data_IF_720893314034
#
_entry.id   IF_720893314034
#
_cell.length_a   1.000
_cell.length_b   1.000
_cell.length_c   1.000
_cell.angle_alpha   90.00
_cell.angle_beta   90.00
_cell.angle_gamma   90.00
#
_symmetry.space_group_name_H-M   'P 1'
#
loop_
_entity.id
_entity.type
_entity.pdbx_description
1 polymer ?
#
# COMPACT_ATOMS: atom_id res chain seq x y z
N UNK A 1 17.02 -8.77 -16.20
CA UNK A 1 15.52 -9.01 -15.46
C UNK A 1 15.58 -8.67 -14.03
N UNK A 2 14.51 -8.71 -13.80
CA UNK A 2 14.48 -8.50 -12.45
C UNK A 2 13.33 -9.91 -11.58
N UNK A 3 14.02 -10.31 -11.33
CA UNK A 3 13.32 -12.07 -10.27
C UNK A 3 12.74 -11.70 -8.72
N UNK A 4 11.48 -11.62 -9.11
CA UNK A 4 11.01 -11.55 -7.91
C UNK A 4 10.43 -12.93 -6.72
N UNK A 5 10.83 -13.40 -6.25
CA UNK A 5 10.28 -14.34 -5.44
C UNK A 5 9.10 -14.43 -4.16
N UNK A 6 8.00 -14.87 -4.69
CA UNK A 6 7.14 -14.61 -3.47
C UNK A 6 6.84 -16.07 -2.80
N UNK A 7 7.29 -15.90 -0.98
CA UNK A 7 7.01 -17.27 -0.50
C UNK A 7 5.78 -16.82 0.45
N UNK A 8 5.74 -17.83 1.60
CA UNK A 8 5.01 -17.52 2.60
C UNK A 8 5.18 -18.70 3.51
N UNK A 9 4.38 -18.80 4.93
CA UNK A 9 4.32 -19.60 6.09
C UNK A 9 3.01 -20.71 6.00
N UNK A 10 2.06 -20.36 5.00
CA UNK A 10 1.14 -21.84 4.89
C UNK A 10 0.41 -21.18 3.23
N UNK A 11 -0.85 -21.86 3.43
CA UNK A 11 -1.40 -21.88 2.04
C UNK A 11 -2.53 -20.71 2.16
N UNK A 12 -3.29 -20.14 1.22
CA UNK A 12 -4.25 -19.21 1.68
C UNK A 12 -3.96 -18.07 2.00
N UNK A 13 -2.39 -17.35 1.99
CA UNK A 13 -2.10 -16.19 2.66
C UNK A 13 -2.31 -15.12 1.43
N UNK A 14 -2.77 -15.37 -0.06
CA UNK A 14 -2.87 -14.46 -0.92
C UNK A 14 -1.64 -14.57 -1.91
N UNK A 15 -0.71 -15.64 -1.90
CA UNK A 15 0.63 -15.17 -2.72
C UNK A 15 0.06 -15.17 -4.07
N UNK A 16 -0.97 -15.86 -4.82
CA UNK A 16 -1.14 -15.66 -5.97
C UNK A 16 -1.75 -14.51 -6.65
N UNK A 17 -2.47 -13.51 -5.71
CA UNK A 17 -3.13 -12.57 -5.55
C UNK A 17 -1.90 -11.51 -5.93
N UNK A 18 -1.04 -11.49 -4.97
CA UNK A 18 0.11 -10.33 -5.17
C UNK A 18 1.04 -10.66 -6.04
N UNK A 19 1.49 -12.09 -7.08
CA UNK A 19 2.14 -12.43 -8.07
C UNK A 19 1.46 -11.63 -8.94
N UNK A 20 0.01 -12.02 -9.36
CA UNK A 20 -1.07 -11.30 -10.27
C UNK A 20 -1.01 -9.71 -10.09
N UNK A 21 -1.22 -9.05 -9.14
CA UNK A 21 -1.13 -7.65 -9.24
C UNK A 21 0.25 -7.27 -9.72
N UNK A 22 1.34 -7.90 -9.20
CA UNK A 22 2.57 -7.19 -9.68
C UNK A 22 3.07 -7.75 -11.04
N UNK A 23 2.68 -8.82 -11.66
CA UNK A 23 2.80 -8.95 -13.17
C UNK A 23 1.61 -7.79 -13.68
N UNK A 24 0.43 -7.85 -13.77
CA UNK A 24 0.20 -7.16 -13.92
C UNK A 24 0.91 -5.51 -14.66
N UNK A 25 1.22 -4.96 -12.80
CA UNK A 25 1.95 -3.46 -12.78
C UNK A 25 3.11 -3.83 -13.59
N UNK A 26 3.88 -4.45 -13.82
CA UNK A 26 5.02 -4.74 -14.29
C UNK A 26 5.20 -5.65 -15.72
N UNK A 27 5.39 -3.95 -16.49
CA UNK A 27 5.68 -4.48 -17.89
C UNK A 27 6.38 -5.09 -18.52
N UNK A 28 6.07 -6.00 -19.45
CA UNK A 28 7.02 -7.54 -20.01
C UNK A 28 7.37 -8.33 -19.04
N UNK A 29 6.47 -8.59 -17.77
CA UNK A 29 6.76 -9.48 -16.81
C UNK A 29 6.62 -10.99 -17.42
N UNK A 30 6.58 -11.82 -16.78
CA UNK A 30 6.37 -13.30 -16.66
C UNK A 30 5.89 -13.94 -14.95
N UNK A 31 4.92 -14.71 -14.81
CA UNK A 31 4.38 -15.33 -14.09
C UNK A 31 4.53 -16.63 -14.08
N UNK A 32 5.39 -16.95 -13.10
CA UNK A 32 5.21 -18.87 -13.05
C UNK A 32 4.81 -19.30 -11.75
N UNK A 33 4.70 -20.33 -11.54
CA UNK A 33 4.69 -21.10 -9.85
C UNK A 33 5.31 -22.47 -9.65
N UNK A 34 5.92 -22.83 -8.73
CA UNK A 34 6.14 -24.19 -8.04
C UNK A 34 5.78 -24.49 -6.77
N UNK A 35 5.27 -25.46 -6.77
CA UNK A 35 4.51 -26.97 -6.10
C UNK A 35 4.68 -28.02 -5.97
N UNK A 36 4.11 -28.51 -4.61
CA UNK A 36 4.50 -29.82 -4.71
C UNK A 36 3.76 -30.66 -5.78
N UNK A 37 2.23 -30.46 -5.70
CA UNK A 37 1.39 -31.24 -6.35
C UNK A 37 1.16 -30.81 -8.42
N UNK A 38 0.49 -31.48 -8.86
CA UNK A 38 0.23 -31.28 -9.90
C UNK A 38 -0.45 -30.09 -10.42
N UNK A 39 -0.43 -29.37 -11.41
CA UNK A 39 -1.70 -28.04 -11.21
C UNK A 39 -2.34 -28.48 -11.75
N UNK A 40 -3.51 -27.53 -10.71
CA UNK A 40 -5.09 -27.29 -10.70
C UNK A 40 -5.52 -26.95 -11.84
N UNK A 41 -6.57 -27.15 -12.30
CA UNK A 41 -7.83 -26.91 -12.95
C UNK A 41 -7.61 -25.26 -12.90
N UNK A 42 -7.16 -24.52 -14.05
CA UNK A 42 -7.03 -22.81 -14.07
C UNK A 42 -6.05 -22.60 -13.23
N UNK A 43 -5.07 -22.84 -12.52
CA UNK A 43 -3.98 -22.79 -12.49
C UNK A 43 -2.94 -22.06 -13.40
N UNK A 44 -1.79 -21.73 -13.09
CA UNK A 44 -0.80 -20.74 -14.14
C UNK A 44 0.01 -22.14 -15.21
N UNK A 45 -0.14 -21.40 -16.19
CA UNK A 45 0.41 -21.80 -17.22
C UNK A 45 1.62 -22.68 -17.24
N UNK A 46 2.34 -21.63 -16.81
CA UNK A 46 3.97 -22.25 -16.14
C UNK A 46 3.72 -22.46 -14.47
N UNK A 47 3.68 -23.82 -14.51
CA UNK A 47 4.22 -24.53 -13.19
C UNK A 47 4.75 -25.48 -12.83
N UNK A 48 5.77 -25.30 -12.18
CA UNK A 48 6.75 -26.18 -12.18
C UNK A 48 6.84 -27.39 -11.01
N UNK A 49 6.74 -28.53 -10.91
CA UNK A 49 6.73 -29.60 -9.76
C UNK A 49 8.28 -29.41 -9.34
N UNK A 50 8.94 -29.38 -10.06
CA UNK A 50 10.87 -29.39 -9.77
C UNK A 50 11.33 -28.25 -10.02
N UNK A 51 12.74 -28.37 -9.34
CA UNK A 51 13.10 -26.93 -9.10
C UNK A 51 14.09 -26.64 -10.11
N UNK A 52 14.41 -27.91 -11.16
CA UNK A 52 15.14 -27.59 -11.91
C UNK A 52 14.85 -26.85 -13.50
N UNK A 53 13.93 -27.92 -13.60
CA UNK A 53 13.00 -26.99 -14.59
C UNK A 53 12.12 -25.39 -14.41
N UNK A 54 12.02 -25.31 -13.08
CA UNK A 54 11.88 -23.52 -12.71
C UNK A 54 13.33 -22.64 -13.48
N UNK A 55 14.71 -23.39 -12.90
CA UNK A 55 15.64 -22.85 -13.18
C UNK A 55 16.13 -22.58 -14.45
N UNK A 56 15.36 -23.63 -15.63
CA UNK A 56 15.40 -23.70 -16.94
C UNK A 56 14.68 -22.38 -17.23
N UNK A 57 13.37 -22.90 -16.92
CA UNK A 57 12.59 -21.44 -17.29
C UNK A 57 12.95 -20.11 -17.27
N UNK A 58 13.60 -19.64 -15.97
CA UNK A 58 14.35 -18.44 -15.69
C UNK A 58 14.93 -18.06 -16.74
N UNK A 59 16.33 -18.56 -17.24
CA UNK A 59 17.45 -18.30 -17.70
C UNK A 59 16.49 -18.58 -19.26
N UNK A 60 15.50 -19.23 -19.67
CA UNK A 60 15.01 -18.98 -21.06
C UNK A 60 14.29 -17.17 -21.01
N UNK A 61 14.29 -16.96 -19.93
CA UNK A 61 12.88 -15.54 -19.68
C UNK A 61 13.98 -14.68 -19.97
N UNK A 62 15.40 -14.46 -19.07
CA UNK A 62 16.32 -13.55 -19.16
C UNK A 62 16.49 -12.78 -20.64
N UNK A 63 16.64 -12.94 -21.49
CA UNK A 63 16.70 -12.43 -22.91
C UNK A 63 15.30 -12.05 -23.62
N UNK A 64 14.54 -11.89 -23.02
CA UNK A 64 13.46 -11.41 -23.55
C UNK A 64 12.27 -10.47 -22.60
N UNK A 65 12.72 -10.68 -21.18
CA UNK A 65 11.82 -10.44 -19.92
C UNK A 65 12.30 -9.03 -18.67
N UNK A 66 11.59 -7.93 -18.86
CA UNK A 66 12.03 -7.28 -17.81
C UNK A 66 12.29 -7.62 -16.05
N UNK A 67 11.15 -8.58 -15.91
CA UNK A 67 10.51 -8.85 -14.82
C UNK A 67 10.08 -10.80 -14.60
N UNK A 68 10.24 -11.23 -13.93
CA UNK A 68 10.42 -12.76 -13.86
C UNK A 68 9.57 -12.67 -12.24
N UNK A 69 8.14 -13.36 -11.95
CA UNK A 69 7.77 -13.62 -10.95
C UNK A 69 6.86 -14.85 -10.44
N UNK A 70 8.36 -15.52 -9.05
CA UNK A 70 8.13 -16.39 -9.03
C UNK A 70 6.96 -16.54 -7.61
N UNK A 71 5.78 -17.20 -7.54
CA UNK A 71 5.59 -18.05 -6.77
C UNK A 71 5.89 -19.32 -6.08
N UNK A 72 6.22 -19.35 -5.33
CA UNK A 72 7.17 -20.18 -4.52
C UNK A 72 6.83 -20.92 -3.14
N UNK A 73 6.17 -22.46 -3.17
CA UNK A 73 6.20 -23.05 -1.64
C UNK A 73 7.30 -23.91 -1.07
N UNK A 74 8.68 -23.93 -2.10
CA UNK A 74 9.39 -24.74 -1.88
C UNK A 74 10.86 -24.56 -1.87
N UNK A 75 10.49 -22.91 -2.27
CA UNK A 75 11.93 -22.38 -3.20
C UNK A 75 13.44 -21.90 -1.91
N UNK A 76 14.11 -22.84 -2.01
CA UNK A 76 14.62 -21.71 -1.11
C UNK A 76 16.62 -22.53 -1.02
N UNK A 77 17.48 -21.36 -1.79
CA UNK A 77 18.56 -22.25 -1.75
C UNK A 77 19.39 -22.18 -2.84
N UNK A 78 18.97 -22.04 -3.77
CA UNK A 78 19.24 -22.59 -5.16
C UNK A 78 19.25 -21.66 -6.75
N UNK A 79 18.26 -20.65 -5.97
CA UNK A 79 17.52 -19.06 -6.98
C UNK A 79 18.03 -18.05 -6.43
N UNK A 80 18.81 -17.24 -7.39
CA UNK A 80 19.50 -16.06 -6.67
C UNK A 80 18.12 -14.66 -7.16
N UNK A 81 17.16 -14.24 -6.51
CA UNK A 81 16.35 -13.60 -6.68
C UNK A 81 16.45 -11.86 -6.13
N UNK A 82 16.30 -11.44 -7.04
CA UNK A 82 16.63 -9.91 -7.02
C UNK A 82 15.77 -9.54 -5.52
N UNK A 83 14.40 -9.75 -5.66
CA UNK A 83 13.80 -9.20 -4.07
C UNK A 83 12.76 -10.78 -3.79
N UNK A 84 13.17 -11.30 -2.27
CA UNK A 84 12.49 -12.20 -1.75
C UNK A 84 11.18 -11.62 -1.14
N UNK A 85 9.58 -11.62 -0.99
CA UNK A 85 8.50 -10.95 -0.86
C UNK A 85 7.83 -12.77 0.07
N UNK A 86 8.52 -12.49 1.39
CA UNK A 86 7.70 -13.31 2.43
C UNK A 86 6.02 -12.69 3.05
N UNK A 87 5.07 -13.69 3.03
CA UNK A 87 3.89 -13.21 3.63
C UNK A 87 4.03 -14.96 4.65
N UNK A 88 4.21 -13.88 6.16
CA UNK A 88 3.73 -14.27 6.97
C UNK A 88 2.64 -14.06 8.23
N UNK A 89 2.37 -15.47 8.54
CA UNK A 89 1.22 -15.50 9.91
C UNK A 89 1.75 -16.07 10.70
N UNK A 90 1.92 -15.81 12.41
CA UNK A 90 3.00 -16.41 13.26
C UNK A 90 1.77 -17.63 13.52
N UNK A 91 0.40 -17.79 13.44
CA UNK A 91 -0.72 -18.95 13.74
C UNK A 91 -0.35 -20.21 12.61
N UNK A 92 0.77 -20.56 11.95
CA UNK A 92 1.22 -21.44 10.95
C UNK A 92 2.18 -22.08 11.43
N UNK A 93 2.03 -23.61 12.37
CA UNK A 93 3.13 -24.04 12.00
C UNK A 93 4.34 -23.94 10.74
N UNK A 94 4.64 -23.45 10.74
CA UNK A 94 5.78 -23.35 9.43
C UNK A 94 6.37 -24.52 9.23
N UNK A 95 6.40 -24.80 8.07
CA UNK A 95 7.29 -26.23 7.03
C UNK A 95 8.78 -25.63 7.45
N UNK A 96 9.82 -26.35 7.63
CA UNK A 96 11.28 -25.73 7.34
C UNK A 96 11.75 -25.47 6.05
N UNK A 97 10.99 -25.86 5.14
CA UNK A 97 11.04 -25.06 3.66
C UNK A 97 10.61 -23.69 3.59
N UNK A 98 9.75 -23.09 5.07
CA UNK A 98 9.16 -21.61 4.83
C UNK A 98 10.73 -21.04 5.42
N UNK A 99 10.86 -21.48 6.50
CA UNK A 99 11.55 -21.03 7.53
C UNK A 99 13.20 -20.29 6.81
N UNK A 100 13.76 -20.94 6.25
CA UNK A 100 14.77 -21.08 5.57
C UNK A 100 14.54 -19.55 4.54
N UNK A 101 13.55 -19.27 3.65
CA UNK A 101 12.02 -18.38 2.75
C UNK A 101 12.48 -17.24 3.49
N UNK A 102 11.65 -17.24 4.68
CA UNK A 102 11.69 -16.44 5.46
C UNK A 102 12.90 -15.51 6.32
N UNK A 103 14.17 -16.48 6.37
CA UNK A 103 15.31 -15.94 6.87
C UNK A 103 16.07 -15.08 5.79
N UNK A 104 15.70 -15.66 4.54
CA UNK A 104 16.21 -14.46 3.25
C UNK A 104 15.24 -13.04 2.93
N UNK A 105 14.06 -13.02 3.67
CA UNK A 105 12.98 -12.28 3.25
C UNK A 105 13.48 -10.72 2.87
N UNK A 106 13.68 -10.14 1.91
CA UNK A 106 13.84 -8.76 1.98
C UNK A 106 11.95 -8.19 2.30
N UNK A 107 11.50 -8.40 1.76
CA UNK A 107 10.32 -7.83 2.50
C UNK A 107 9.21 -8.86 2.75
N UNK A 108 8.84 -8.87 4.31
CA UNK A 108 8.15 -9.21 5.47
C UNK A 108 6.64 -8.83 5.12
N UNK A 109 5.72 -9.06 4.37
CA UNK A 109 4.39 -8.98 4.75
C UNK A 109 3.26 -9.66 5.42
N UNK A 110 2.74 -9.13 6.69
CA UNK A 110 1.56 -9.55 7.60
C UNK A 110 2.64 -9.76 9.35
N UNK A 111 3.29 -10.90 9.90
CA UNK A 111 3.34 -10.79 10.73
C UNK A 111 5.37 -10.72 10.77
N UNK A 112 5.70 -9.55 11.52
CA UNK A 112 6.40 -9.06 11.70
C UNK A 112 7.38 -8.08 10.55
N UNK A 113 6.05 -7.71 10.25
CA UNK A 113 6.12 -6.40 8.79
C UNK A 113 6.62 -5.09 9.14
N UNK A 114 7.65 -4.68 8.50
CA UNK A 114 7.75 -3.13 9.03
C UNK A 114 7.95 -2.60 7.42
N UNK A 115 7.01 -1.52 7.08
CA UNK A 115 6.32 -1.24 6.18
C UNK A 115 7.59 0.56 6.10
N UNK A 116 8.02 0.78 6.80
CA UNK A 116 9.10 2.25 6.64
C UNK A 116 10.23 1.37 5.96
N UNK A 117 10.68 0.37 5.70
CA UNK A 117 11.47 -0.10 5.22
C UNK A 117 11.46 -0.53 3.86
N UNK A 118 10.39 -1.01 3.57
CA UNK A 118 10.01 -1.51 1.61
C UNK A 118 10.12 -0.72 1.19
N UNK A 119 10.52 0.62 0.88
CA UNK A 119 11.10 1.05 -0.06
C UNK A 119 12.35 0.98 -0.56
N UNK A 120 12.90 1.16 1.15
CA UNK A 120 14.95 0.94 0.78
C UNK A 120 15.08 -0.26 0.52
N UNK A 121 13.92 -1.41 0.62
CA UNK A 121 14.35 -2.66 -0.32
C UNK A 121 13.96 -2.72 -1.45
N UNK A 122 13.23 -2.01 -1.82
CA UNK A 122 13.10 -1.70 -3.73
C UNK A 122 14.33 -0.70 -4.61
N UNK A 123 15.06 -0.01 -3.44
CA UNK A 123 15.81 1.30 -3.75
C UNK A 123 17.00 0.12 -5.25
N UNK A 124 17.69 -0.76 -4.67
CA UNK A 124 18.98 -1.33 -5.37
C UNK A 124 18.20 -1.92 -7.09
N UNK A 125 16.80 -2.25 -6.82
CA UNK A 125 16.01 -2.82 -8.05
C UNK A 125 16.14 -2.66 -9.87
N UNK A 126 16.79 -0.51 -9.42
CA UNK A 126 16.66 0.40 -10.44
C UNK A 126 15.11 0.50 -11.24
N UNK A 127 13.97 0.27 -10.50
CA UNK A 127 13.06 0.70 -10.40
C UNK A 127 12.66 1.71 -10.60
N UNK A 128 11.70 2.86 -11.36
CA UNK A 128 11.61 3.98 -11.47
C UNK A 128 10.34 4.78 -10.27
N UNK A 129 11.38 5.69 -9.74
CA UNK A 129 9.98 5.98 -8.49
C UNK A 129 9.05 6.00 -8.53
N UNK A 130 8.10 6.34 -9.21
CA UNK A 130 6.39 6.20 -9.93
C UNK A 130 6.02 4.57 -9.79
N UNK A 131 6.76 4.05 -10.20
CA UNK A 131 6.68 2.24 -10.54
C UNK A 131 7.06 2.01 -8.92
N UNK A 132 7.53 2.00 -8.25
CA UNK A 132 8.00 1.91 -7.19
C UNK A 132 6.66 2.50 -5.69
N UNK A 133 6.17 3.50 -6.14
CA UNK A 133 5.40 4.05 -5.38
C UNK A 133 4.07 3.06 -5.76
N UNK A 134 3.98 2.30 -6.91
CA UNK A 134 2.35 1.91 -7.09
C UNK A 134 2.64 0.43 -6.68
N UNK A 135 4.32 -0.01 -6.37
CA UNK A 135 4.18 -1.54 -5.88
C UNK A 135 3.99 -1.22 -4.50
N UNK A 136 4.73 -0.25 -4.10
CA UNK A 136 4.12 0.06 -2.49
C UNK A 136 3.06 -0.52 -1.94
N UNK A 137 2.27 0.49 -2.89
CA UNK A 137 0.94 0.36 -2.90
C UNK A 137 -0.25 -0.69 -2.39
N UNK A 138 0.49 -1.62 -3.64
CA UNK A 138 -0.34 -3.27 -3.84
C UNK A 138 0.76 -3.93 -2.64
N UNK A 139 2.06 -3.82 -1.76
CA UNK A 139 2.65 -4.75 -0.59
C UNK A 139 1.59 -3.92 0.30
N UNK A 140 1.31 -2.69 0.24
CA UNK A 140 0.48 -2.58 1.50
C UNK A 140 -0.79 -3.31 1.44
N UNK A 141 -2.13 -3.23 0.27
CA UNK A 141 -3.09 -3.41 0.34
C UNK A 141 -2.87 -5.14 0.50
N UNK A 142 -1.80 -5.98 0.10
CA UNK A 142 -1.49 -7.17 1.03
C UNK A 142 -1.33 -7.93 2.14
N UNK A 143 -0.64 -6.89 2.65
CA UNK A 143 0.04 -6.56 4.20
C UNK A 143 -1.48 -6.23 4.79
N UNK A 144 -2.20 -5.26 4.56
CA UNK A 144 -3.60 -4.98 5.19
C UNK A 144 -4.69 -6.56 4.59
N UNK A 145 -4.79 -6.73 3.77
CA UNK A 145 -5.26 -8.35 3.54
C UNK A 145 -5.04 -9.23 4.90
N UNK A 146 -3.68 -9.27 4.55
CA UNK A 146 -3.08 -10.31 5.58
C UNK A 146 -3.29 -9.96 7.63
N UNK A 147 -4.02 -9.09 7.51
CA UNK A 147 -4.55 -7.94 8.82
C UNK A 147 -5.82 -7.90 8.68
N UNK A 148 -6.85 -8.24 7.76
CA UNK A 148 -8.22 -7.77 7.82
C UNK A 148 -8.78 -8.79 8.55
N UNK A 149 -7.96 -10.14 9.55
CA UNK A 149 -8.98 -10.45 10.82
C UNK A 149 -8.50 -10.22 11.92
N UNK A 150 -7.44 -9.67 12.27
CA UNK A 150 -6.73 -9.33 13.43
C UNK A 150 -7.70 -8.42 13.95
N UNK A 151 -7.33 -7.99 15.14
CA UNK A 151 -7.76 -6.68 16.12
C UNK A 151 -7.04 -6.00 15.70
N UNK A 152 -7.05 -4.56 15.18
CA UNK A 152 -6.35 -3.30 14.55
C UNK A 152 -7.07 -1.95 15.82
N UNK A 153 -5.94 -1.48 15.65
CA UNK A 153 -6.41 0.41 16.40
C UNK A 153 -6.96 1.22 14.77
N UNK A 154 -7.99 1.86 14.89
CA UNK A 154 -8.43 2.56 14.01
C UNK A 154 -8.46 3.78 14.22
N UNK A 155 -7.95 4.71 13.81
CA UNK A 155 -7.28 6.15 14.73
C UNK A 155 -7.91 7.52 13.58
N UNK A 156 -9.24 8.22 14.41
CA UNK A 156 -9.52 9.05 13.54
C UNK A 156 -9.28 10.83 14.31
N UNK A 157 -8.62 11.23 13.48
CA UNK A 157 -8.26 12.79 14.09
C UNK A 157 -8.97 13.80 13.64
N UNK A 158 -9.33 15.09 14.15
CA UNK A 158 -9.54 16.59 14.23
C UNK A 158 -9.21 17.17 15.06
N UNK A 159 -8.70 18.45 14.42
CA UNK A 159 -8.63 19.93 15.18
C UNK A 159 -9.81 20.61 15.69
N UNK A 160 -10.33 20.81 17.06
CA UNK A 160 -10.98 21.45 17.75
C UNK A 160 -10.45 23.04 17.98
N UNK A 161 -11.32 23.61 17.89
CA UNK A 161 -11.39 25.38 18.80
C UNK A 161 -13.01 25.41 19.44
N UNK A 162 -12.44 25.61 20.62
CA UNK A 162 -14.03 26.32 21.61
C UNK A 162 -14.96 25.45 21.66
N UNK A 163 -14.47 23.81 21.47
CA UNK A 163 -15.34 22.81 21.77
C UNK A 163 -16.07 22.31 20.28
N UNK A 164 -15.62 22.51 19.32
CA UNK A 164 -16.06 22.78 18.29
C UNK A 164 -15.07 22.25 16.58
N UNK A 165 -15.54 21.13 15.88
CA UNK A 165 -14.54 20.80 15.03
C UNK A 165 -14.02 21.43 14.14
N UNK A 166 -13.16 22.24 13.52
CA UNK A 166 -12.38 23.12 12.42
C UNK A 166 -11.94 22.59 11.79
N UNK A 167 -11.39 21.21 11.84
CA UNK A 167 -10.11 20.86 10.73
C UNK A 167 -10.51 19.11 11.08
N UNK A 168 -10.49 18.66 9.60
CA UNK A 168 -10.17 16.92 9.92
C UNK A 168 -10.32 16.41 8.50
N UNK A 169 -9.94 15.09 8.38
CA UNK A 169 -9.90 14.09 7.28
C UNK A 169 -10.82 14.72 6.19
N UNK A 170 -11.66 15.18 6.29
CA UNK A 170 -12.97 15.25 5.36
C UNK A 170 -12.34 16.86 4.62
N UNK A 171 -12.25 17.68 5.17
CA UNK A 171 -11.99 18.81 4.74
C UNK A 171 -10.41 18.90 4.24
N UNK A 172 -9.58 17.73 4.86
CA UNK A 172 -8.23 18.12 3.93
C UNK A 172 -8.20 17.25 3.09
N UNK A 173 -9.02 16.06 2.48
CA UNK A 173 -9.40 15.90 1.17
C UNK A 173 -10.15 16.98 0.08
N UNK A 174 -11.24 17.44 0.76
CA UNK A 174 -12.50 18.48 -0.29
C UNK A 174 -11.17 19.58 -0.02
N UNK A 175 -9.97 20.13 0.71
CA UNK A 175 -9.22 21.09 -0.18
C UNK A 175 -7.95 20.51 -1.08
N UNK A 176 -7.62 19.33 -0.70
CA UNK A 176 -6.43 18.63 -1.82
C UNK A 176 -7.54 18.51 -3.29
N UNK A 177 -8.52 17.97 -2.99
CA UNK A 177 -9.21 18.15 -4.65
C UNK A 177 -9.68 19.29 -5.23
N UNK A 178 -10.07 20.69 -4.83
CA UNK A 178 -9.94 21.88 -4.97
C UNK A 178 -8.49 22.32 -5.56
N UNK A 179 -7.71 22.03 -5.27
CA UNK A 179 -6.01 22.17 -5.42
C UNK A 179 -5.88 20.82 -6.78
N UNK A 180 -6.08 20.21 -6.84
CA UNK A 180 -6.07 19.39 -7.83
C UNK A 180 -6.73 19.72 -9.32
N UNK A 181 -8.14 20.28 -8.99
CA UNK A 181 -9.40 20.10 -9.88
C UNK A 181 -9.50 21.36 -10.25
N UNK A 182 -8.73 22.40 -9.57
CA UNK A 182 -8.65 23.83 -9.86
C UNK A 182 -10.25 24.37 -9.39
N UNK A 183 -10.98 23.88 -8.90
CA UNK A 183 -12.58 23.97 -8.61
C UNK A 183 -13.21 23.43 -7.71
N UNK A 184 -14.01 23.99 -6.71
CA UNK A 184 -14.74 23.74 -5.75
C UNK A 184 -15.80 23.24 -6.27
N UNK A 185 -16.22 23.28 -7.12
CA UNK A 185 -17.47 22.50 -8.01
C UNK A 185 -17.20 20.87 -8.53
N UNK A 186 -16.03 20.84 -8.84
CA UNK A 186 -15.27 19.27 -9.22
C UNK A 186 -15.10 18.91 -8.27
N UNK A 187 -14.41 19.22 -7.44
CA UNK A 187 -13.79 18.85 -5.76
C UNK A 187 -15.16 18.34 -5.36
N UNK A 188 -16.40 19.11 -5.12
CA UNK A 188 -17.30 18.72 -4.40
C UNK A 188 -18.42 17.67 -5.23
N UNK A 189 -17.97 17.47 -6.62
CA UNK A 189 -18.23 16.18 -7.18
C UNK A 189 -17.96 15.16 -6.86
N UNK A 190 -16.34 15.12 -6.97
CA UNK A 190 -15.61 14.05 -6.96
C UNK A 190 -15.69 13.39 -5.67
N UNK A 191 -16.07 14.27 -4.52
CA UNK A 191 -16.34 13.79 -3.12
C UNK A 191 -17.88 13.49 -2.72
N UNK A 192 -18.35 13.28 -3.81
CA UNK A 192 -20.08 13.28 -3.83
C UNK A 192 -20.63 14.11 -2.87
N UNK A 193 -20.19 14.94 -2.26
CA UNK A 193 -21.31 15.95 -1.88
C UNK A 193 -21.71 17.42 -2.56
N UNK A 194 -23.13 18.01 -2.29
CA UNK A 194 -23.48 19.22 -2.89
C UNK A 194 -22.28 20.20 -2.82
N UNK A 195 -22.15 21.06 -3.85
CA UNK A 195 -21.38 22.41 -4.12
C UNK A 195 -21.74 23.43 -2.74
N UNK A 196 -22.86 23.30 -2.25
CA UNK A 196 -23.13 24.34 -1.35
C UNK A 196 -23.21 23.89 0.41
N UNK A 197 -22.85 22.06 0.67
CA UNK A 197 -22.21 21.79 1.51
C UNK A 197 -20.96 21.61 1.65
N UNK A 198 -20.02 21.59 0.54
CA UNK A 198 -18.89 22.08 -0.07
C UNK A 198 -17.99 23.29 1.05
N UNK A 199 -18.72 24.40 0.36
CA UNK A 199 -18.62 25.66 0.55
C UNK A 199 -18.84 25.92 2.09
N UNK A 200 -20.26 25.83 2.44
CA UNK A 200 -20.00 25.76 3.86
C UNK A 200 -19.39 25.21 4.95
N UNK A 201 -18.75 24.22 4.93
CA UNK A 201 -17.75 23.11 5.11
C UNK A 201 -16.73 24.04 5.32
N UNK A 202 -16.30 24.82 4.03
CA UNK A 202 -14.85 25.46 4.22
C UNK A 202 -15.55 26.62 4.40
N UNK A 203 -15.89 27.47 4.61
CA UNK A 203 -16.40 28.90 5.30
C UNK A 203 -16.54 28.81 6.90
N UNK A 204 -17.11 27.72 7.43
CA UNK A 204 -17.20 27.42 8.71
C UNK A 204 -15.51 26.80 9.33
N UNK A 205 -15.04 26.70 8.53
CA UNK A 205 -13.58 26.29 9.01
C UNK A 205 -12.71 27.76 8.97
N UNK A 206 -12.62 28.02 7.83
CA UNK A 206 -11.97 29.87 8.14
C UNK A 206 -12.59 30.44 8.35
N UNK A 207 -13.69 30.86 9.11
CA UNK A 207 -14.00 31.97 10.39
C UNK A 207 -13.41 31.37 11.58
N UNK A 208 -13.98 29.97 12.00
CA UNK A 208 -12.80 29.92 12.93
C UNK A 208 -11.47 29.82 13.27
N UNK A 209 -10.81 29.50 11.98
CA UNK A 209 -9.01 29.14 12.04
C UNK A 209 -9.03 30.79 11.42
N UNK A 210 -9.67 31.62 11.12
CA UNK A 210 -9.18 33.50 10.89
C UNK A 210 -8.36 33.52 9.77
N UNK A 211 -8.69 32.31 8.54
CA UNK A 211 -7.58 32.51 7.64
C UNK A 211 -8.82 32.16 6.22
N UNK A 212 -8.05 32.51 5.03
CA UNK A 212 -9.27 31.88 3.58
C UNK A 212 -8.59 30.63 3.16
N UNK A 213 -8.72 29.62 2.95
CA UNK A 213 -8.60 28.66 2.31
C UNK A 213 -8.45 28.59 0.81
N UNK A 214 -9.20 29.14 0.15
CA UNK A 214 -9.26 29.70 -1.10
C UNK A 214 -8.97 31.26 -1.73
N UNK A 215 -8.73 30.91 -2.52
CA UNK A 215 -8.01 32.26 -3.26
C UNK A 215 -9.04 33.11 -3.78
N UNK A 216 -9.32 34.56 -3.63
CA UNK A 216 -10.43 35.36 -3.93
C UNK A 216 -9.83 35.41 -5.54
N UNK A 217 -10.39 35.00 -6.36
CA UNK A 217 -10.35 35.15 -7.69
C UNK A 217 -12.15 36.55 -8.08
N UNK A 218 -11.41 38.07 -8.61
CA UNK A 218 -12.49 38.88 -9.01
C UNK A 218 -12.82 38.24 -10.38
N UNK A 219 -13.77 38.25 -10.39
CA UNK A 219 -14.88 37.62 -11.87
C UNK A 219 -14.34 38.21 -13.11
N UNK A 220 -14.12 36.98 -13.97
CA UNK A 220 -14.39 37.11 -15.47
C UNK A 220 -15.49 36.63 -16.27
N UNK A 221 -15.35 37.01 -17.36
CA UNK A 221 -16.73 36.45 -18.12
C UNK A 221 -16.48 34.52 -18.65
N UNK A 222 -15.65 33.99 -17.76
CA UNK A 222 -14.49 32.99 -18.52
C UNK A 222 -14.56 31.32 -17.61
N UNK A 223 -15.51 32.05 -16.32
CA UNK A 223 -15.53 30.92 -15.49
C UNK A 223 -14.41 30.97 -14.28
N UNK A 224 -14.56 31.63 -12.79
CA UNK A 224 -14.16 31.42 -11.82
C UNK A 224 -13.16 30.00 -11.30
N UNK A 225 -12.11 29.79 -11.54
CA UNK A 225 -11.05 28.72 -10.63
C UNK A 225 -11.44 28.91 -9.12
N UNK A 226 -11.70 27.84 -8.42
CA UNK A 226 -10.71 27.64 -7.44
C UNK A 226 -9.60 27.19 -6.95
N UNK A 227 -8.53 27.90 -5.91
CA UNK A 227 -6.87 28.03 -6.19
C UNK A 227 -7.40 27.56 -4.47
N UNK A 228 -5.96 27.14 -4.02
CA UNK A 228 -5.90 27.09 -2.61
C UNK A 228 -4.84 28.12 -2.01
N UNK A 229 -5.43 28.88 -0.70
CA UNK A 229 -3.77 29.57 -0.43
C UNK A 229 -2.70 28.70 0.06
N UNK A 230 -1.55 29.61 0.02
CA UNK A 230 -0.64 29.10 0.25
C UNK A 230 -0.72 28.47 2.21
N UNK A 231 -1.59 29.19 2.54
CA UNK A 231 -1.59 28.54 3.81
C UNK A 231 -2.64 27.79 4.05
N UNK A 232 -3.41 27.31 3.47
CA UNK A 232 -4.63 25.82 3.51
C UNK A 232 -3.14 25.01 3.13
N UNK A 233 -2.44 24.57 2.11
CA UNK A 233 -1.28 24.16 1.78
C UNK A 233 -0.60 23.47 3.04
N UNK A 234 -0.16 24.61 3.47
CA UNK A 234 0.63 24.17 4.72
C UNK A 234 -0.06 23.34 5.64
N UNK A 235 -1.25 23.58 5.97
CA UNK A 235 -2.30 23.25 6.88
C UNK A 235 -2.60 21.81 6.47
N UNK A 236 -2.85 21.63 5.18
CA UNK A 236 -3.26 20.28 4.93
C UNK A 236 -2.13 19.32 5.14
N UNK A 237 -0.46 19.83 4.80
CA UNK A 237 0.51 18.90 4.53
C UNK A 237 0.34 18.85 6.06
N UNK A 238 0.25 19.76 6.87
CA UNK A 238 0.58 19.34 8.32
C UNK A 238 -0.15 18.30 9.19
N UNK A 239 -1.76 18.25 8.38
CA UNK A 239 -2.95 17.13 9.09
C UNK A 239 -2.53 16.00 8.56
N UNK A 240 -1.57 15.60 7.39
CA UNK A 240 -1.48 14.44 6.94
C UNK A 240 -0.05 13.88 7.55
N UNK A 241 1.05 15.17 7.95
CA UNK A 241 1.77 14.58 9.24
C UNK A 241 1.64 14.40 10.33
N UNK A 242 0.96 14.81 10.98
CA UNK A 242 0.19 14.75 12.03
C UNK A 242 -0.47 13.09 12.17
N UNK A 243 -1.24 12.77 11.16
CA UNK A 243 -2.28 11.47 11.07
C UNK A 243 -0.93 10.24 11.11
N UNK A 244 -0.29 10.80 10.68
CA UNK A 244 0.60 10.07 9.96
C UNK A 244 0.92 9.73 10.86
N UNK A 245 2.12 10.37 11.80
CA UNK A 245 2.82 10.28 13.09
C UNK A 245 1.78 9.43 14.30
N UNK A 246 0.83 10.40 14.13
CA UNK A 246 -0.29 9.89 15.24
C UNK A 246 -0.73 7.76 14.99
N UNK A 247 -0.92 7.58 14.08
CA UNK A 247 -0.99 6.56 13.68
C UNK A 247 0.08 5.62 14.22
N UNK A 248 1.30 5.74 13.35
CA UNK A 248 2.25 4.83 13.78
C UNK A 248 2.58 4.44 15.26
N UNK A 249 2.48 6.10 16.06
CA UNK A 249 2.73 6.04 17.62
C UNK A 249 1.82 4.93 18.28
N UNK A 250 0.27 5.56 17.76
CA UNK A 250 -0.82 4.43 17.98
C UNK A 250 -0.73 2.85 18.26
N UNK A 251 -0.47 2.66 16.74
CA UNK A 251 -0.11 0.88 16.58
C UNK A 251 1.00 0.85 17.19
N UNK A 252 1.90 1.21 17.53
CA UNK A 252 3.06 0.82 18.24
C UNK A 252 2.44 0.60 19.92
N UNK A 253 1.73 1.19 20.08
CA UNK A 253 0.85 1.23 21.41
C UNK A 253 -0.02 0.28 21.81
N UNK A 254 -1.23 0.11 20.70
CA UNK A 254 -2.09 -1.22 20.38
C UNK A 254 -0.52 -2.22 20.58
N UNK A 255 -0.07 -2.60 19.40
CA UNK A 255 0.91 -4.15 19.64
C UNK A 255 1.46 -3.96 21.27
N UNK A 256 2.09 -3.46 22.01
CA UNK A 256 2.50 -3.30 23.40
C UNK A 256 1.63 -3.51 24.33
N UNK A 257 0.04 -3.09 23.86
CA UNK A 257 -0.69 -3.31 25.50
C UNK A 257 -1.73 -4.67 24.95
N UNK A 258 -1.99 -4.78 23.66
CA UNK A 258 -2.98 -5.77 23.15
C UNK A 258 -2.76 -7.32 22.49
N UNK A 259 -1.54 -7.11 22.01
CA UNK A 259 -1.03 -8.59 21.68
C UNK A 259 -1.31 -9.60 22.37
N UNK A 260 -0.88 -9.46 23.86
CA UNK A 260 -0.86 -10.81 24.72
C UNK A 260 -2.67 -11.63 24.80
N UNK A 261 -3.76 -10.34 24.55
CA UNK A 261 -5.27 -11.13 24.19
C UNK A 261 -5.37 -11.58 23.08
N UNK A 262 -4.74 -11.86 21.53
CA UNK A 262 -4.60 -12.94 20.65
C UNK A 262 -4.43 -14.05 21.38
N UNK A 263 -3.32 -14.15 21.83
CA UNK A 263 -2.68 -15.44 22.33
C UNK A 263 -3.10 -16.71 23.47
N UNK A 264 -4.60 -15.87 23.93
CA UNK A 264 -5.09 -16.68 24.74
C UNK A 264 -6.42 -17.48 24.48
N UNK A 265 -6.32 -18.09 22.65
CA UNK A 265 -7.14 -18.49 22.06
C UNK A 265 -6.94 -19.89 21.58
#
# INVERSE_FOLDING_TARGET
MKLWLIGGSSSGLGKTRLANELAQLLSNSVRFKVGHDRRKKGGPENYFTESSDAVNFIESCRAGKNHCIAEATRFVGKIDADVVIFLNRVDDNRKPESDDQFMHADIILGDDSNPDEWMAKLDPLDIPVGLRRKILRILHSQNDFLNDNRLCLKTKIWFSRDGRVVFGEGLARLIEAVDKLGSLSRAAKNDGISYRHAWGIIRKAEERLGFDFLERQTGGSKGGGSKITPKARKLVDRYWQIKRDTIRKSDKLFEKLLLDLESEK
#
